data_IF_512925759380
#
_entry.id   IF_512925759380
#
_cell.length_a   1.000
_cell.length_b   1.000
_cell.length_c   1.000
_cell.angle_alpha   90.00
_cell.angle_beta   90.00
_cell.angle_gamma   90.00
#
_symmetry.space_group_name_H-M   'P 1'
#
loop_
_entity.id
_entity.type
_entity.pdbx_description
1 polymer ?
#
# COMPACT_ATOMS: atom_id res chain seq x y z
N UNK A 1 -4.38 4.05 -14.36
CA UNK A 1 -3.58 2.73 -15.99
C UNK A 1 -4.50 1.68 -16.61
N UNK A 2 -5.78 1.23 -16.31
CA UNK A 2 -6.45 1.22 -16.86
C UNK A 2 -7.36 1.66 -18.32
N UNK A 3 -7.29 2.92 -18.11
CA UNK A 3 -7.48 3.90 -19.11
C UNK A 3 -6.81 4.16 -20.49
N UNK A 4 -5.22 4.21 -20.02
CA UNK A 4 -4.41 4.59 -20.63
C UNK A 4 -3.89 3.22 -21.77
N UNK A 5 -4.09 1.88 -20.79
CA UNK A 5 -3.45 0.60 -21.30
C UNK A 5 -5.11 -0.38 -21.60
N UNK A 6 -5.68 0.21 -22.32
CA UNK A 6 -7.48 -0.94 -22.32
C UNK A 6 -7.21 -1.95 -23.00
N UNK A 7 -6.49 -2.31 -24.13
CA UNK A 7 -6.04 -3.67 -24.77
C UNK A 7 -5.23 -4.21 -24.86
N UNK A 8 -4.02 -3.28 -24.57
CA UNK A 8 -2.65 -4.13 -24.21
C UNK A 8 -2.37 -4.74 -22.74
N UNK A 9 -3.28 -4.58 -21.75
CA UNK A 9 -3.11 -5.12 -20.44
C UNK A 9 -4.60 -5.68 -19.89
N UNK A 10 -4.21 -7.07 -19.38
CA UNK A 10 -5.47 -7.47 -18.45
C UNK A 10 -6.04 -6.81 -17.24
N UNK A 11 -6.95 -7.04 -17.56
CA UNK A 11 -8.31 -5.91 -16.38
C UNK A 11 -9.20 -6.80 -16.21
N UNK A 12 -9.46 -7.82 -15.45
CA UNK A 12 -10.49 -8.34 -14.73
C UNK A 12 -11.05 -7.97 -13.68
N UNK A 13 -11.74 -8.19 -13.16
CA UNK A 13 -12.68 -8.01 -11.75
C UNK A 13 -11.81 -8.76 -10.86
N UNK A 14 -11.39 -9.75 -10.46
CA UNK A 14 -10.84 -9.86 -9.45
C UNK A 14 -8.87 -10.18 -10.23
N UNK A 15 -8.58 -10.29 -8.67
CA UNK A 15 -6.66 -10.03 -8.77
C UNK A 15 -5.94 -11.01 -9.42
N UNK A 16 -7.02 -12.16 -9.66
CA UNK A 16 -6.02 -13.29 -10.83
C UNK A 16 -6.51 -13.22 -12.20
N UNK A 17 -7.00 -12.00 -12.86
CA UNK A 17 -7.39 -11.68 -13.73
C UNK A 17 -6.86 -10.38 -14.16
N UNK A 18 -5.86 -9.37 -13.38
CA UNK A 18 -5.32 -8.24 -13.01
C UNK A 18 -3.70 -8.71 -13.65
N UNK A 19 -3.22 -7.70 -14.54
CA UNK A 19 -1.91 -8.17 -14.69
C UNK A 19 -0.66 -7.96 -13.66
N UNK A 20 -0.30 -8.86 -12.72
CA UNK A 20 0.49 -8.89 -11.66
C UNK A 20 1.28 -7.08 -11.48
N UNK A 21 2.49 -7.30 -12.22
CA UNK A 21 2.91 -6.03 -12.70
C UNK A 21 2.30 -4.83 -12.52
N UNK A 22 1.36 -4.48 -13.25
CA UNK A 22 0.75 -2.91 -12.93
C UNK A 22 -0.27 -3.14 -11.73
N UNK A 23 -0.91 -4.49 -11.33
CA UNK A 23 -1.51 -4.39 -10.24
C UNK A 23 -0.47 -4.20 -8.82
N UNK A 24 0.56 -4.59 -8.95
CA UNK A 24 1.78 -3.55 -8.15
C UNK A 24 1.90 -2.64 -7.90
N UNK A 25 1.50 -1.78 -9.29
CA UNK A 25 2.34 -0.69 -9.02
C UNK A 25 0.43 0.31 -8.74
N UNK A 26 -0.31 -0.48 -8.23
CA UNK A 26 -1.59 0.22 -8.08
C UNK A 26 -1.55 0.41 -6.13
N UNK A 27 -1.64 1.84 -5.89
CA UNK A 27 -1.62 2.10 -4.47
C UNK A 27 -3.01 2.49 -3.94
N UNK A 28 -3.39 1.66 -2.80
CA UNK A 28 -4.38 1.41 -1.94
C UNK A 28 -4.03 2.16 -0.65
N UNK A 29 -5.01 2.68 -0.30
CA UNK A 29 -4.73 3.06 1.27
C UNK A 29 -5.02 1.87 2.52
N UNK A 30 -4.31 1.25 3.38
CA UNK A 30 -4.04 0.08 3.73
C UNK A 30 -3.94 0.60 5.47
N UNK A 31 -5.33 0.05 6.16
CA UNK A 31 -5.24 -0.29 7.73
C UNK A 31 -4.74 -1.13 8.66
N UNK A 32 -3.54 -0.22 9.38
CA UNK A 32 -2.53 -0.73 10.10
C UNK A 32 -3.37 -1.43 10.99
N UNK A 33 -4.44 -0.78 11.84
CA UNK A 33 -5.45 -2.24 12.50
C UNK A 33 -6.40 -2.39 11.50
N UNK A 34 -6.90 -4.05 11.52
CA UNK A 34 -7.90 -4.13 10.53
C UNK A 34 -9.56 -3.44 10.88
N UNK A 35 -10.10 -2.87 10.22
CA UNK A 35 -11.75 -2.69 10.23
C UNK A 35 -12.18 -3.93 11.29
N UNK A 36 -12.14 -4.86 10.44
CA UNK A 36 -12.77 -6.02 11.40
C UNK A 36 -11.96 -6.50 12.62
N UNK A 37 -11.24 -5.53 13.04
CA UNK A 37 -10.27 -5.93 14.21
C UNK A 37 -10.50 -4.16 15.24
N UNK A 38 -11.43 -3.23 14.74
CA UNK A 38 -11.29 -2.41 15.19
C UNK A 38 -11.29 -1.12 14.95
N UNK A 39 -10.24 -1.06 13.71
CA UNK A 39 -9.76 0.02 12.71
C UNK A 39 -10.32 1.07 12.47
N UNK A 40 -9.76 2.30 12.89
CA UNK A 40 -11.08 3.51 12.49
C UNK A 40 -9.93 3.70 11.25
N UNK A 41 -11.13 4.36 10.59
CA UNK A 41 -10.10 5.39 9.25
C UNK A 41 -10.07 6.88 9.82
N UNK A 42 -8.50 6.78 10.25
CA UNK A 42 -8.08 7.74 10.46
C UNK A 42 -6.63 7.88 9.66
N UNK A 43 -6.17 9.01 9.25
CA UNK A 43 -4.91 8.75 8.83
C UNK A 43 -3.51 8.32 9.85
N UNK A 44 -3.89 8.29 11.02
CA UNK A 44 -2.69 7.82 11.58
C UNK A 44 -2.97 5.95 12.13
N UNK A 45 -4.16 5.66 11.86
CA UNK A 45 -4.34 4.08 10.77
C UNK A 45 -4.08 3.82 9.70
N UNK A 46 -3.45 4.57 8.71
CA UNK A 46 -3.46 4.30 7.37
C UNK A 46 -1.71 4.63 6.71
N UNK A 47 -1.39 3.43 6.16
CA UNK A 47 -0.34 3.51 5.50
C UNK A 47 -0.81 3.42 3.70
N UNK A 48 0.32 3.86 3.05
CA UNK A 48 0.10 3.33 1.37
C UNK A 48 0.72 1.88 1.02
N UNK A 49 0.03 1.00 0.63
CA UNK A 49 0.55 -0.16 0.18
C UNK A 49 0.21 -0.55 -1.37
N UNK A 50 0.98 -1.56 -1.93
CA UNK A 50 0.35 -1.83 -3.44
C UNK A 50 -0.74 -2.27 -2.93
N UNK A 51 -1.91 -2.95 -4.37
CA UNK A 51 -3.18 -3.57 -4.31
C UNK A 51 -2.86 -4.91 -3.81
N UNK A 52 -2.30 -5.40 -4.32
CA UNK A 52 -1.87 -7.10 -3.93
C UNK A 52 -0.80 -7.30 -2.81
N UNK A 53 -0.74 -6.61 -2.00
CA UNK A 53 -0.29 -6.11 -0.12
C UNK A 53 -0.99 -6.19 0.18
N UNK A 54 -1.86 -5.07 0.51
CA UNK A 54 -3.07 -4.71 1.19
C UNK A 54 -3.79 -6.02 1.29
N UNK A 55 -4.69 -6.50 -0.21
CA UNK A 55 -5.47 -7.56 -0.16
C UNK A 55 -4.65 -8.57 0.16
N UNK A 56 -3.76 -9.28 0.51
CA UNK A 56 -2.97 -10.21 0.29
C UNK A 56 -2.96 -10.53 2.18
N UNK A 57 -2.63 -9.23 3.03
CA UNK A 57 -2.69 -8.86 4.43
C UNK A 57 -4.35 -9.23 4.59
N UNK A 58 -5.29 -8.73 3.97
CA UNK A 58 -6.46 -8.67 4.60
C UNK A 58 -6.67 -8.02 5.89
N UNK A 59 -7.31 -9.27 6.68
CA UNK A 59 -7.96 -8.86 7.97
C UNK A 59 -6.80 -9.13 9.03
N UNK A 60 -5.69 -9.64 8.91
CA UNK A 60 -4.78 -9.70 9.39
C UNK A 60 -3.86 -8.74 9.85
N UNK A 61 -3.08 -8.66 11.29
CA UNK A 61 -2.55 -7.61 11.88
C UNK A 61 -1.24 -7.63 11.41
N UNK A 62 -0.40 -6.48 11.15
CA UNK A 62 1.40 -6.11 10.98
C UNK A 62 2.31 -7.59 11.81
N UNK A 63 1.82 -7.72 12.84
CA UNK A 63 2.11 -9.02 14.13
C UNK A 63 2.17 -10.55 13.78
N UNK A 64 0.17 -10.61 13.10
CA UNK A 64 -0.02 -11.62 12.78
C UNK A 64 0.90 -12.02 11.56
N UNK A 65 0.97 -11.43 10.53
CA UNK A 65 1.91 -11.71 9.06
C UNK A 65 3.94 -11.57 9.83
N UNK A 66 3.97 -11.08 10.44
CA UNK A 66 5.56 -10.70 11.22
C UNK A 66 5.90 -9.81 10.36
N UNK A 67 5.32 -8.63 9.91
CA UNK A 67 5.67 -7.43 9.15
C UNK A 67 6.13 -6.18 10.08
N UNK A 68 6.96 -5.30 9.99
CA UNK A 68 6.85 -3.95 10.77
C UNK A 68 6.16 -3.15 10.29
N UNK A 69 5.78 -2.35 11.22
CA UNK A 69 5.09 -0.69 10.37
C UNK A 69 5.96 -0.01 9.67
N UNK A 70 5.69 0.24 8.51
CA UNK A 70 7.01 0.76 8.19
C UNK A 70 7.05 2.19 8.35
N UNK A 71 6.24 2.79 9.32
CA UNK A 71 6.62 4.36 9.87
C UNK A 71 7.50 4.20 11.53
N UNK A 72 7.33 2.92 11.55
CA UNK A 72 8.44 2.78 12.96
C UNK A 72 10.15 2.50 12.62
N UNK A 73 10.38 2.80 10.50
CA UNK A 73 11.68 2.78 10.16
C UNK A 73 12.23 4.42 10.50
N UNK A 74 12.92 4.72 11.01
CA UNK A 74 13.69 6.38 10.82
C UNK A 74 13.77 6.19 9.08
N UNK A 75 13.63 7.56 8.85
CA UNK A 75 13.82 8.07 7.24
C UNK A 75 15.46 7.81 6.97
N UNK A 76 15.89 8.18 7.61
CA UNK A 76 17.40 7.89 7.73
C UNK A 76 17.97 6.36 7.67
N UNK A 77 16.99 5.30 7.80
CA UNK A 77 17.64 4.26 8.38
C UNK A 77 16.78 3.28 6.94
N UNK A 78 15.68 3.77 6.03
CA UNK A 78 14.93 3.32 5.17
C UNK A 78 15.92 2.61 3.80
N UNK A 79 16.37 1.02 4.08
CA UNK A 79 17.25 1.03 2.90
C UNK A 79 17.18 1.42 1.64
N UNK A 80 16.07 2.37 1.03
CA UNK A 80 15.59 2.99 0.03
C UNK A 80 16.00 4.74 0.49
N UNK A 81 16.94 4.98 0.38
CA UNK A 81 17.67 6.88 0.56
C UNK A 81 16.11 7.48 0.59
N UNK A 82 15.27 8.13 1.62
CA UNK A 82 14.75 9.48 1.18
C UNK A 82 15.55 10.28 0.42
N UNK A 83 16.62 10.49 0.31
CA UNK A 83 17.01 11.06 -0.47
C UNK A 83 16.98 10.96 -2.42
N UNK A 84 16.60 9.70 -2.23
CA UNK A 84 16.38 9.42 -3.77
C UNK A 84 15.14 9.68 -4.16
N UNK A 85 14.21 10.50 -3.47
CA UNK A 85 13.02 10.86 -3.53
C UNK A 85 12.29 12.18 -3.17
N UNK A 86 12.68 13.26 -3.73
CA UNK A 86 11.86 14.50 -3.66
C UNK A 86 10.54 14.53 -2.81
N UNK A 87 9.93 12.59 -2.96
CA UNK A 87 8.33 12.58 -2.17
C UNK A 87 8.62 13.31 -0.46
N UNK A 88 7.90 13.60 0.37
CA UNK A 88 8.03 14.19 1.39
C UNK A 88 7.41 13.81 2.41
N UNK A 89 6.22 12.05 1.24
CA UNK A 89 5.13 11.64 1.97
C UNK A 89 3.89 12.06 2.63
N UNK A 90 3.94 13.03 1.69
CA UNK A 90 2.60 13.82 1.68
C UNK A 90 2.64 14.92 2.77
N UNK A 91 3.65 14.81 3.52
CA UNK A 91 3.43 15.65 4.98
C UNK A 91 3.61 17.59 4.60
N UNK A 92 3.21 17.55 3.55
CA UNK A 92 3.37 18.96 2.86
C UNK A 92 1.83 19.95 2.25
N UNK A 93 0.99 18.75 2.81
CA UNK A 93 -0.53 19.39 2.26
C UNK A 93 -1.38 19.48 3.70
N UNK A 94 -1.33 20.85 4.15
CA UNK A 94 -2.23 21.46 4.91
C UNK A 94 -2.53 22.77 3.58
#
# INVERSE_FOLDING_TARGET
>A
MRDAYPETIRWGARNVEKHAAFQAMDLDFDHIVPRSRGGRNTPENFVVSCAPCNCGRGNWTLEEVGVMDPRSTPAAACAIPHALSKWDGLMRVL
#
